data_IF_766218669764
#
_entry.id   IF_766218669764
#
_cell.length_a   1.000
_cell.length_b   1.000
_cell.length_c   1.000
_cell.angle_alpha   90.00
_cell.angle_beta   90.00
_cell.angle_gamma   90.00
#
_symmetry.space_group_name_H-M   'P 1'
#
loop_
_entity.id
_entity.type
_entity.pdbx_description
1 polymer ?
#
# COMPACT_ATOMS: atom_id res chain seq x y z
N UNK A 1 8.18 -13.59 -4.03
CA UNK A 1 6.50 -13.80 -4.08
C UNK A 1 5.70 -12.07 -3.98
N UNK A 2 6.05 -11.46 -2.91
CA UNK A 2 6.53 -10.03 -2.42
C UNK A 2 6.62 -9.13 -3.69
N UNK A 3 7.75 -9.19 -4.15
CA UNK A 3 8.24 -8.38 -5.80
C UNK A 3 7.41 -8.94 -6.65
N UNK A 4 6.84 -10.14 -6.86
CA UNK A 4 5.76 -10.12 -7.86
C UNK A 4 4.62 -9.72 -7.80
N UNK A 5 3.98 -9.80 -6.20
CA UNK A 5 2.83 -8.81 -6.41
C UNK A 5 3.16 -7.39 -6.45
N UNK A 6 3.97 -7.00 -6.24
CA UNK A 6 4.37 -5.22 -6.69
C UNK A 6 4.64 -5.03 -8.15
N UNK A 7 5.31 -5.93 -8.61
CA UNK A 7 5.17 -5.50 -10.31
C UNK A 7 3.57 -6.03 -10.82
N UNK A 8 2.94 -6.87 -10.40
CA UNK A 8 1.51 -7.32 -10.95
C UNK A 8 0.85 -5.81 -10.51
N UNK A 9 0.85 -5.34 -9.39
CA UNK A 9 0.16 -3.95 -9.09
C UNK A 9 0.64 -3.14 -10.05
N UNK A 10 2.13 -3.11 -10.21
CA UNK A 10 2.16 -1.86 -10.74
C UNK A 10 2.17 -1.95 -12.30
N UNK A 11 1.90 -2.65 -12.86
CA UNK A 11 0.87 -3.14 -14.19
C UNK A 11 -0.50 -2.77 -14.44
N UNK A 12 -0.80 -2.70 -12.83
CA UNK A 12 -2.54 -2.67 -13.00
C UNK A 12 -2.88 -1.02 -12.52
N UNK A 13 -1.73 0.28 -12.04
CA UNK A 13 -1.86 0.67 -11.49
C UNK A 13 -1.77 2.09 -12.70
N UNK A 14 -2.77 2.80 -13.09
CA UNK A 14 -3.27 3.95 -14.17
C UNK A 14 -1.86 5.20 -14.01
N UNK A 15 -1.80 5.38 -13.02
CA UNK A 15 -1.25 6.67 -11.97
C UNK A 15 -0.73 6.76 -10.94
N UNK A 16 -0.31 7.68 -10.35
CA UNK A 16 0.30 7.57 -8.71
C UNK A 16 0.73 8.99 -8.86
N UNK A 17 0.16 9.68 -7.71
CA UNK A 17 0.25 11.24 -7.29
C UNK A 17 1.35 11.07 -6.16
N UNK A 18 2.21 12.28 -6.50
CA UNK A 18 3.13 12.78 -5.49
C UNK A 18 3.21 12.95 -4.44
N UNK A 19 3.91 12.53 -3.48
CA UNK A 19 3.43 12.72 -1.79
C UNK A 19 3.28 14.33 -1.40
N UNK A 20 3.89 14.97 -2.41
CA UNK A 20 3.65 16.52 -2.22
C UNK A 20 2.62 17.00 -3.07
N UNK A 21 1.40 15.90 -3.85
CA UNK A 21 1.00 16.62 -4.30
C UNK A 21 1.14 17.74 -5.23
N UNK A 22 2.19 17.66 -5.92
CA UNK A 22 2.91 18.54 -6.39
C UNK A 22 3.21 18.47 -8.14
N UNK A 23 2.74 16.95 -8.23
CA UNK A 23 3.01 16.59 -9.55
C UNK A 23 2.42 14.65 -9.75
N UNK A 24 2.20 14.23 -11.18
CA UNK A 24 1.26 12.60 -11.04
C UNK A 24 2.02 12.26 -11.96
N UNK A 25 2.45 10.90 -11.68
CA UNK A 25 3.23 10.15 -12.66
C UNK A 25 2.26 8.84 -13.39
N UNK A 26 2.35 9.41 -14.58
CA UNK A 26 1.39 8.53 -15.45
C UNK A 26 2.01 7.69 -16.05
N UNK A 27 1.16 6.10 -15.85
CA UNK A 27 2.00 4.69 -16.87
C UNK A 27 1.61 5.38 -18.15
N UNK A 28 2.67 5.24 -19.20
CA UNK A 28 1.61 5.62 -20.70
C UNK A 28 1.68 3.84 -20.97
N UNK A 29 3.10 3.54 -20.91
CA UNK A 29 3.29 1.67 -21.70
C UNK A 29 3.81 0.97 -20.32
N UNK A 30 3.68 -0.70 -20.79
CA UNK A 30 3.75 -1.61 -19.36
C UNK A 30 4.29 -2.58 -20.28
N UNK A 31 5.82 -3.08 -20.60
CA UNK A 31 6.02 -4.02 -20.85
C UNK A 31 6.54 -4.97 -20.57
N UNK A 32 6.93 -5.99 -20.55
CA UNK A 32 7.90 -7.44 -19.66
C UNK A 32 9.17 -6.97 -19.08
N UNK A 33 9.42 -5.74 -19.45
CA UNK A 33 10.82 -5.69 -18.92
C UNK A 33 10.81 -3.89 -17.73
N UNK A 34 9.73 -3.50 -17.89
CA UNK A 34 9.14 -2.21 -17.20
C UNK A 34 8.15 -1.65 -17.39
N UNK A 35 8.20 -0.14 -16.60
CA UNK A 35 6.96 0.89 -16.71
C UNK A 35 8.13 2.13 -17.58
N UNK A 36 7.06 2.42 -18.22
CA UNK A 36 7.20 3.71 -19.06
C UNK A 36 6.37 5.07 -18.35
N UNK A 37 7.21 5.52 -17.68
CA UNK A 37 6.14 6.74 -16.55
C UNK A 37 6.79 8.39 -17.19
N UNK A 38 5.14 8.88 -17.08
CA UNK A 38 5.59 10.55 -17.37
C UNK A 38 5.44 11.09 -16.34
N UNK A 39 6.06 12.09 -15.79
CA UNK A 39 5.97 13.13 -14.64
C UNK A 39 4.81 14.65 -15.39
N UNK A 40 3.74 14.94 -14.50
CA UNK A 40 2.89 15.62 -14.84
C UNK A 40 2.90 16.84 -13.96
N UNK A 41 3.70 18.06 -14.21
CA UNK A 41 2.82 18.85 -12.67
C UNK A 41 2.13 19.38 -12.63
N UNK A 42 1.80 19.92 -11.92
CA UNK A 42 0.09 20.44 -11.57
C UNK A 42 0.05 21.97 -12.26
N UNK A 43 1.26 22.51 -12.13
CA UNK A 43 1.74 24.06 -12.35
C UNK A 43 1.93 24.32 -14.00
N UNK A 44 2.23 23.48 -14.39
CA UNK A 44 2.66 23.27 -16.06
C UNK A 44 1.70 24.08 -16.48
N UNK A 45 2.11 25.30 -17.02
CA UNK A 45 1.44 26.42 -17.56
C UNK A 45 2.50 26.07 -18.75
N UNK A 46 1.97 25.81 -20.11
CA UNK A 46 2.72 25.26 -21.51
C UNK A 46 3.80 26.16 -21.46
N UNK A 47 4.85 25.24 -21.22
CA UNK A 47 6.38 25.11 -22.22
C UNK A 47 6.31 23.96 -23.22
N UNK A 48 6.56 24.59 -24.57
CA UNK A 48 6.95 23.14 -25.15
C UNK A 48 8.28 22.51 -25.17
N UNK A 49 8.65 21.89 -23.75
CA UNK A 49 9.21 20.84 -23.19
C UNK A 49 8.52 19.59 -23.49
N UNK A 50 9.10 18.34 -24.18
CA UNK A 50 8.63 17.33 -23.83
C UNK A 50 8.31 16.72 -22.16
N UNK A 51 7.45 16.22 -21.73
CA UNK A 51 7.30 15.77 -19.99
C UNK A 51 8.50 15.14 -20.00
N UNK A 52 9.16 14.93 -18.84
CA UNK A 52 9.66 14.05 -18.95
C UNK A 52 9.54 12.30 -18.71
N UNK A 53 9.85 12.07 -19.54
CA UNK A 53 10.08 10.57 -19.80
C UNK A 53 10.61 9.75 -19.11
N UNK A 54 10.85 8.61 -18.50
CA UNK A 54 11.71 7.87 -17.97
C UNK A 54 10.83 6.15 -17.90
N UNK A 55 11.77 5.63 -18.09
CA UNK A 55 11.70 4.10 -18.13
C UNK A 55 12.21 3.46 -16.27
N UNK A 56 11.21 2.62 -15.92
CA UNK A 56 11.90 1.95 -14.73
C UNK A 56 11.73 0.45 -14.99
N UNK A 57 12.82 -0.13 -15.11
CA UNK A 57 13.35 -1.53 -15.22
C UNK A 57 12.18 -2.11 -14.13
N UNK A 58 12.18 -3.74 -14.12
CA UNK A 58 11.70 -4.12 -13.06
C UNK A 58 12.64 -4.97 -12.03
N UNK A 59 13.90 -5.02 -12.66
CA UNK A 59 14.61 -5.21 -11.90
C UNK A 59 15.10 -4.00 -11.05
N UNK A 60 15.09 -2.41 -11.20
CA UNK A 60 15.27 -1.31 -10.50
C UNK A 60 14.16 -1.13 -9.66
N UNK A 61 13.02 -1.66 -9.77
CA UNK A 61 11.87 -1.77 -9.04
C UNK A 61 11.92 -2.70 -7.46
N UNK A 62 12.49 -3.66 -7.94
CA UNK A 62 12.89 -4.70 -7.26
C UNK A 62 13.92 -3.98 -6.59
N UNK A 63 15.14 -3.56 -6.76
CA UNK A 63 16.22 -3.26 -5.73
C UNK A 63 15.80 -2.44 -4.61
N UNK A 64 14.82 -1.17 -5.49
CA UNK A 64 14.61 0.03 -4.74
C UNK A 64 13.72 -0.72 -3.34
N UNK A 65 12.68 -1.72 -3.95
CA UNK A 65 11.95 -2.34 -3.06
C UNK A 65 12.67 -3.60 -1.72
N UNK A 66 13.48 -4.02 -2.23
CA UNK A 66 14.04 -4.60 -1.08
C UNK A 66 15.67 -3.91 -0.09
N UNK A 67 15.55 -2.46 -1.24
CA UNK A 67 16.57 -1.59 -0.24
C UNK A 67 15.50 -0.80 1.03
N UNK A 68 13.98 -0.76 0.70
CA UNK A 68 13.19 0.02 1.82
C UNK A 68 12.88 -1.08 2.55
N UNK A 69 13.05 -2.53 2.34
CA UNK A 69 12.54 -3.47 3.48
C UNK A 69 13.80 -3.41 4.29
N UNK A 70 14.98 -3.75 3.58
CA UNK A 70 16.35 -3.64 4.73
C UNK A 70 16.12 -2.18 5.22
N UNK A 71 15.86 -0.53 5.16
CA UNK A 71 16.11 0.46 6.14
C UNK A 71 15.02 0.88 6.80
N UNK A 72 13.87 -0.01 6.40
CA UNK A 72 12.58 0.27 6.81
C UNK A 72 11.66 1.49 6.89
N UNK A 73 12.72 3.03 6.95
CA UNK A 73 12.22 4.45 6.25
C UNK A 73 13.21 4.76 5.40
N UNK A 74 12.52 5.19 3.95
CA UNK A 74 13.34 5.80 2.91
C UNK A 74 12.62 6.98 2.79
N UNK A 75 13.44 8.12 1.64
CA UNK A 75 13.51 8.91 0.93
C UNK A 75 13.56 8.56 -0.41
N UNK A 76 14.03 9.67 -1.17
CA UNK A 76 14.11 9.71 -2.64
C UNK A 76 15.58 9.47 -2.55
N UNK A 77 16.49 10.60 -1.88
CA UNK A 77 18.12 10.16 -1.90
C UNK A 77 18.17 9.05 -1.29
N UNK A 78 17.81 8.28 -0.60
CA UNK A 78 17.98 7.06 0.15
C UNK A 78 18.15 6.29 -1.24
N UNK A 79 17.39 6.11 -2.81
CA UNK A 79 17.94 5.35 -3.52
C UNK A 79 19.08 5.75 -4.20
N UNK A 80 20.05 6.81 -3.90
CA UNK A 80 21.33 7.23 -4.54
C UNK A 80 21.10 8.54 -5.18
N UNK A 81 21.86 8.96 -6.55
CA UNK A 81 21.51 10.36 -6.73
C UNK A 81 20.08 10.83 -7.02
N UNK A 82 19.38 11.99 -6.53
CA UNK A 82 18.48 12.41 -6.35
C UNK A 82 17.79 12.86 -8.20
N UNK A 83 16.89 11.53 -8.59
CA UNK A 83 16.36 11.47 -10.09
C UNK A 83 15.25 11.59 -9.68
N UNK A 84 13.95 11.89 -10.73
CA UNK A 84 12.93 11.62 -11.14
C UNK A 84 12.33 9.89 -10.85
N UNK A 85 12.93 9.21 -11.20
CA UNK A 85 12.93 7.68 -10.71
C UNK A 85 12.82 7.54 -9.16
N UNK A 86 13.32 8.22 -8.64
CA UNK A 86 13.60 7.86 -7.38
C UNK A 86 12.33 8.28 -6.31
N UNK A 87 12.54 9.36 -6.83
CA UNK A 87 10.73 10.06 -5.94
C UNK A 87 9.94 9.47 -6.88
N UNK A 88 9.67 8.79 -8.08
CA UNK A 88 8.47 8.02 -8.93
C UNK A 88 8.24 6.76 -7.51
N UNK A 89 9.61 6.89 -7.28
CA UNK A 89 9.48 4.99 -6.53
C UNK A 89 8.98 4.88 -5.12
N UNK A 90 9.38 6.00 -4.33
CA UNK A 90 8.58 6.80 -2.95
C UNK A 90 7.25 7.33 -3.11
N UNK A 91 6.50 7.32 -4.31
CA UNK A 91 5.49 7.78 -4.28
C UNK A 91 4.50 6.75 -4.87
N UNK A 92 5.53 5.86 -5.50
CA UNK A 92 4.28 4.72 -5.63
C UNK A 92 4.41 3.98 -4.98
N UNK A 93 5.66 3.47 -3.77
CA UNK A 93 5.33 2.61 -2.75
C UNK A 93 4.55 3.45 -1.36
N UNK A 94 4.47 4.71 -1.24
CA UNK A 94 2.94 5.25 -0.25
C UNK A 94 1.89 5.12 -0.92
N UNK A 95 1.47 4.62 -2.02
CA UNK A 95 0.09 3.58 -2.42
C UNK A 95 0.20 2.69 -1.30
N UNK A 96 1.24 2.04 -1.53
CA UNK A 96 1.04 0.35 -0.40
C UNK A 96 -0.16 0.39 0.96
N UNK A 97 -1.26 -0.18 1.26
CA UNK A 97 -1.69 0.09 2.09
C UNK A 97 -1.50 -0.01 3.52
N UNK A 98 0.22 -0.38 3.89
CA UNK A 98 0.92 -0.92 5.14
C UNK A 98 2.15 0.27 4.90
N UNK A 99 1.86 1.19 3.85
CA UNK A 99 3.38 2.21 4.02
C UNK A 99 2.99 3.14 4.58
N UNK A 100 3.33 4.49 5.40
CA UNK A 100 2.60 5.54 5.93
C UNK A 100 3.99 6.71 5.28
N UNK A 101 3.43 8.00 5.14
CA UNK A 101 3.97 8.89 4.68
C UNK A 101 4.42 10.04 5.71
N UNK A 102 5.56 9.98 6.18
CA UNK A 102 6.37 10.91 7.17
C UNK A 102 6.04 12.52 6.87
N UNK A 103 5.69 13.13 8.01
CA UNK A 103 6.14 14.68 7.30
C UNK A 103 7.36 15.21 6.67
N UNK A 104 8.52 14.73 6.85
CA UNK A 104 9.69 14.80 6.18
C UNK A 104 9.71 14.50 4.61
N UNK A 105 8.49 13.95 4.27
CA UNK A 105 8.40 13.25 2.74
C UNK A 105 9.31 12.23 2.51
N UNK A 106 9.48 11.46 3.61
CA UNK A 106 10.07 9.97 3.77
C UNK A 106 8.73 9.14 4.18
N UNK A 107 8.82 7.71 3.30
CA UNK A 107 8.11 6.57 4.08
C UNK A 107 8.73 5.56 4.41
N UNK A 108 7.70 5.24 5.31
CA UNK A 108 7.95 4.07 6.39
C UNK A 108 6.61 3.10 6.40
N UNK A 109 7.27 1.70 6.96
CA UNK A 109 6.08 0.39 6.93
C UNK A 109 5.30 1.22 7.92
N UNK A 110 3.85 1.06 7.86
CA UNK A 110 3.41 0.91 9.50
C UNK A 110 3.68 -0.41 10.45
N UNK A 111 3.56 0.07 11.36
CA UNK A 111 4.20 -0.76 12.50
C UNK A 111 2.86 -1.45 12.78
N UNK A 112 2.94 -2.64 13.10
CA UNK A 112 1.87 -3.62 13.85
C UNK A 112 2.11 -3.67 15.20
N UNK A 113 1.71 -3.29 15.79
CA UNK A 113 1.25 -3.75 17.34
C UNK A 113 0.50 -4.99 17.49
N UNK A 114 0.45 -5.77 18.52
CA UNK A 114 0.72 -7.49 18.75
C UNK A 114 -0.80 -7.47 18.71
N UNK A 115 -1.70 -6.10 19.19
CA UNK A 115 -3.05 -6.18 18.85
C UNK A 115 -3.55 -5.78 18.15
N UNK A 116 -2.64 -5.57 16.65
CA UNK A 116 -3.33 -5.48 15.08
C UNK A 116 -2.68 -6.63 14.32
N UNK A 117 -2.32 -7.63 15.25
CA UNK A 117 -2.32 -8.79 13.59
C UNK A 117 -3.26 -10.26 13.69
N UNK A 118 -3.36 -10.31 12.37
CA UNK A 118 -4.65 -11.19 12.52
C UNK A 118 -4.79 -12.45 13.34
N UNK A 119 -5.80 -12.11 14.28
CA UNK A 119 -5.99 -13.22 15.60
C UNK A 119 -6.21 -14.84 14.95
N UNK A 120 -7.60 -14.52 14.12
CA UNK A 120 -8.30 -15.61 13.52
C UNK A 120 -7.90 -16.19 12.04
N UNK A 121 -8.79 -16.66 11.55
CA UNK A 121 -8.68 -17.53 9.97
C UNK A 121 -9.28 -16.28 9.40
N UNK A 122 -9.34 -16.28 8.11
CA UNK A 122 -9.70 -15.35 7.38
C UNK A 122 -11.37 -16.07 6.79
N UNK A 123 -11.37 -17.22 6.97
CA UNK A 123 -12.35 -17.59 6.66
C UNK A 123 -14.10 -17.61 7.75
N UNK A 124 -13.09 -17.52 8.73
CA UNK A 124 -13.86 -17.55 10.21
C UNK A 124 -14.28 -15.66 10.14
N UNK A 125 -13.33 -14.96 10.36
CA UNK A 125 -13.60 -13.27 9.82
C UNK A 125 -14.65 -13.18 8.97
N UNK A 126 -14.69 -13.83 8.32
CA UNK A 126 -15.52 -13.70 7.05
C UNK A 126 -17.17 -13.87 7.28
N UNK A 127 -17.22 -15.39 7.68
CA UNK A 127 -18.22 -15.95 8.29
C UNK A 127 -19.01 -14.93 9.45
N UNK A 128 -17.78 -14.66 10.62
CA UNK A 128 -18.47 -13.94 12.05
C UNK A 128 -19.26 -12.55 10.59
N UNK A 129 -18.59 -11.85 9.72
CA UNK A 129 -19.07 -10.92 9.20
C UNK A 129 -20.68 -10.92 8.52
N UNK A 130 -20.75 -12.41 7.92
CA UNK A 130 -22.06 -12.52 7.52
C UNK A 130 -22.85 -12.65 8.59
N UNK A 131 -22.94 -13.49 9.53
CA UNK A 131 -23.75 -13.74 10.80
C UNK A 131 -23.90 -12.07 11.62
N UNK A 132 -22.94 -11.54 11.48
CA UNK A 132 -23.55 -9.94 11.98
C UNK A 132 -24.43 -9.37 10.98
N UNK A 133 -24.38 -9.13 9.68
CA UNK A 133 -24.81 -8.98 8.52
C UNK A 133 -26.48 -9.47 8.38
N UNK A 134 -26.44 -10.85 8.86
CA UNK A 134 -27.79 -11.33 8.86
C UNK A 134 -28.30 -11.40 10.46
N UNK A 135 -27.81 -10.27 11.64
CA UNK A 135 -28.39 -10.00 12.44
C UNK A 135 -28.86 -11.36 13.72
N UNK A 136 -27.19 -12.71 13.20
CA UNK A 136 -27.50 -13.63 14.26
C UNK A 136 -26.64 -12.89 15.37
N UNK A 137 -25.52 -11.91 15.29
CA UNK A 137 -24.88 -11.71 16.52
C UNK A 137 -24.60 -10.07 16.35
N UNK A 138 -25.12 -9.37 17.68
CA UNK A 138 -24.91 -7.74 17.90
C UNK A 138 -22.76 -8.05 18.20
N UNK A 139 -22.28 -7.66 17.92
CA UNK A 139 -20.78 -7.25 18.06
C UNK A 139 -20.89 -6.64 19.65
N UNK A 140 -21.88 -5.93 19.82
CA UNK A 140 -21.20 -5.38 21.44
C UNK A 140 -22.05 -5.77 22.32
N UNK A 141 -22.64 -6.60 22.08
CA UNK A 141 -23.17 -7.94 23.20
C UNK A 141 -22.68 -9.33 22.89
N UNK A 142 -21.69 -9.27 22.52
CA UNK A 142 -21.38 -10.71 22.00
C UNK A 142 -20.87 -11.78 23.24
N UNK A 143 -20.82 -11.34 24.38
CA UNK A 143 -20.13 -12.11 25.59
C UNK A 143 -21.55 -12.70 26.01
N UNK A 144 -22.80 -11.97 25.77
CA UNK A 144 -24.19 -12.73 26.08
C UNK A 144 -25.01 -13.27 25.38
N UNK A 145 -24.18 -13.60 24.01
CA UNK A 145 -24.69 -14.44 22.85
C UNK A 145 -24.11 -15.38 22.82
N UNK A 146 -22.69 -15.87 23.26
CA UNK A 146 -21.99 -17.17 23.18
C UNK A 146 -21.29 -17.61 24.19
N UNK A 147 -21.20 -18.97 24.18
CA UNK A 147 -20.29 -19.83 25.19
C UNK A 147 -19.04 -19.07 25.45
N UNK A 148 -18.15 -19.52 26.44
CA UNK A 148 -16.48 -18.69 26.33
C UNK A 148 -16.02 -19.31 25.54
N UNK A 149 -16.02 -20.20 24.78
CA UNK A 149 -15.14 -20.99 23.53
C UNK A 149 -15.57 -20.08 22.36
N UNK A 150 -16.67 -20.06 21.91
CA UNK A 150 -16.96 -19.29 20.86
C UNK A 150 -16.87 -17.91 21.21
N UNK A 151 -17.12 -17.59 22.27
CA UNK A 151 -16.75 -15.82 22.06
C UNK A 151 -15.35 -15.73 21.93
N UNK A 152 -14.36 -16.21 22.52
CA UNK A 152 -13.09 -16.04 22.10
C UNK A 152 -12.84 -15.92 20.19
N UNK A 153 -13.49 -17.29 19.82
CA UNK A 153 -13.12 -17.18 18.61
C UNK A 153 -13.85 -15.80 17.38
N UNK A 154 -15.06 -15.45 17.92
CA UNK A 154 -15.87 -14.53 17.60
C UNK A 154 -15.02 -12.98 18.19
N UNK A 155 -15.18 -13.27 19.21
CA UNK A 155 -14.08 -11.71 19.46
C UNK A 155 -12.77 -11.29 18.78
N UNK A 156 -12.21 -12.38 18.48
CA UNK A 156 -11.09 -12.64 17.43
C UNK A 156 -11.18 -11.99 15.83
N UNK A 157 -12.15 -12.82 15.75
CA UNK A 157 -12.81 -12.75 14.44
C UNK A 157 -13.34 -11.06 14.06
N UNK A 158 -13.80 -10.52 15.73
CA UNK A 158 -14.53 -9.09 15.25
C UNK A 158 -13.19 -8.01 15.65
N UNK A 159 -12.26 -8.51 15.96
CA UNK A 159 -10.68 -7.72 15.74
C UNK A 159 -10.07 -7.63 14.84
N UNK A 160 -9.88 -8.44 14.13
CA UNK A 160 -9.86 -9.10 12.57
C UNK A 160 -10.93 -8.00 11.35
N UNK A 161 -12.53 -8.44 11.53
CA UNK A 161 -12.67 -7.27 10.87
C UNK A 161 -12.81 -5.82 11.02
N UNK A 162 -11.96 -5.41 12.12
CA UNK A 162 -11.64 -3.80 12.35
C UNK A 162 -10.33 -3.44 11.56
N UNK A 163 -9.32 -4.79 11.50
CA UNK A 163 -7.97 -4.33 10.67
C UNK A 163 -8.56 -4.36 9.03
N UNK A 164 -9.19 -4.93 8.73
CA UNK A 164 -10.43 -4.96 7.40
C UNK A 164 -11.03 -3.66 7.43
N UNK A 165 -11.37 -2.85 8.12
CA UNK A 165 -12.00 -1.35 7.84
C UNK A 165 -13.70 -1.83 8.24
N UNK A 166 -14.50 -3.23 8.81
CA UNK A 166 -15.38 -2.78 9.32
C UNK A 166 -15.65 -2.60 10.55
#
# INVERSE_FOLDING_TARGET
MLEQLIMELAKSIKQVEDINDDKAYLFINKDDEGLYVEAKFSHEQYEEKAPPYFKVSFEILKDAWRKFIAMRTVKSEDFGQVSECNTFMVAFFSQLPFVDVKESGAITFKEFKTDNLPSEKYDKVMLFLEEIINGTYNPSTLREQTDENLYRVKSNARQDLRLLGF
#
